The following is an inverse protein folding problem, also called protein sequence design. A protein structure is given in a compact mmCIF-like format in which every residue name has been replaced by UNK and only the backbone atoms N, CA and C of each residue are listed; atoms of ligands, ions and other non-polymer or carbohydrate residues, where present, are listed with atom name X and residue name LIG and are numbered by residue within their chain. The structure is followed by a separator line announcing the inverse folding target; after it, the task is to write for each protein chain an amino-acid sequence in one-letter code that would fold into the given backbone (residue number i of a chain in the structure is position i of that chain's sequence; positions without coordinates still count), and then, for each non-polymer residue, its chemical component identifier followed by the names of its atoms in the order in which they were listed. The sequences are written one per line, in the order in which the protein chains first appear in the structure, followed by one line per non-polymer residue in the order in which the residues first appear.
data_IF_008682634630
#
_entry.id   IF_008682634630
#
_cell.length_a   1.000
_cell.length_b   1.000
_cell.length_c   1.000
_cell.angle_alpha   90.00
_cell.angle_beta   90.00
_cell.angle_gamma   90.00
#
_symmetry.space_group_name_H-M   'P 1'
#
loop_
_entity.id
_entity.type
_entity.pdbx_description
1 polymer ?
#
# COMPACT_ATOMS: atom_id res chain seq x y z
N UNK A 1 50.18 -22.08 -17.69
CA UNK A 1 49.26 -22.29 -16.46
C UNK A 1 48.29 -23.53 -16.22
N UNK A 2 48.53 -23.61 -14.70
CA UNK A 2 47.89 -24.77 -13.89
C UNK A 2 46.35 -24.48 -14.13
N UNK A 3 45.83 -25.85 -14.57
CA UNK A 3 44.18 -26.07 -14.23
C UNK A 3 43.55 -25.60 -13.36
N UNK A 4 43.85 -25.43 -12.35
CA UNK A 4 43.26 -24.92 -11.36
C UNK A 4 42.91 -23.40 -10.94
N UNK A 5 44.11 -22.51 -11.56
CA UNK A 5 44.30 -20.83 -12.11
C UNK A 5 42.44 -20.64 -13.19
N UNK A 6 42.80 -21.30 -14.13
CA UNK A 6 41.53 -20.98 -15.08
C UNK A 6 40.30 -21.35 -14.73
N UNK A 7 40.41 -22.93 -13.70
CA UNK A 7 38.59 -23.09 -13.12
C UNK A 7 38.25 -22.01 -12.17
N UNK A 8 39.42 -21.03 -11.35
CA UNK A 8 38.92 -20.27 -10.69
C UNK A 8 38.18 -18.77 -11.11
N UNK A 9 39.16 -18.99 -12.32
CA UNK A 9 38.76 -17.54 -12.65
C UNK A 9 37.40 -17.52 -14.04
N UNK A 10 36.97 -18.41 -14.23
CA UNK A 10 35.43 -19.07 -14.74
C UNK A 10 34.78 -19.06 -14.11
N UNK A 11 34.62 -19.61 -12.36
CA UNK A 11 34.07 -19.22 -11.69
C UNK A 11 33.62 -17.53 -11.07
N UNK A 12 34.42 -16.92 -10.89
CA UNK A 12 33.95 -16.17 -10.65
C UNK A 12 33.86 -14.98 -11.83
N UNK A 13 34.17 -15.27 -12.68
CA UNK A 13 33.33 -15.01 -14.47
C UNK A 13 31.69 -15.00 -14.32
N UNK A 14 31.56 -16.73 -13.73
CA UNK A 14 29.97 -16.88 -13.99
C UNK A 14 29.61 -16.35 -12.98
N UNK A 15 29.81 -15.90 -11.67
CA UNK A 15 29.42 -15.37 -10.78
C UNK A 15 29.24 -13.89 -10.98
N UNK A 16 29.53 -13.56 -11.73
CA UNK A 16 30.00 -11.89 -12.34
C UNK A 16 28.38 -11.98 -13.05
N UNK A 17 28.22 -13.07 -13.69
CA UNK A 17 27.25 -12.79 -15.24
C UNK A 17 25.93 -13.06 -14.03
N UNK A 18 26.03 -13.98 -13.07
CA UNK A 18 24.80 -14.29 -12.40
C UNK A 18 24.39 -12.99 -12.06
N UNK A 19 25.24 -12.63 -11.26
CA UNK A 19 24.94 -11.07 -10.92
C UNK A 19 24.65 -10.04 -11.65
N UNK A 20 24.79 -10.01 -12.52
CA UNK A 20 24.60 -8.67 -13.45
C UNK A 20 23.66 -9.08 -14.09
N UNK A 21 23.15 -10.41 -14.69
CA UNK A 21 22.18 -11.09 -14.82
C UNK A 21 20.90 -10.68 -13.80
N UNK A 22 20.79 -11.20 -12.78
CA UNK A 22 19.93 -10.80 -11.49
C UNK A 22 19.59 -9.12 -11.71
N UNK A 23 20.79 -8.45 -11.78
CA UNK A 23 20.93 -6.95 -11.61
C UNK A 23 19.94 -6.10 -12.80
N UNK A 24 20.44 -6.31 -13.71
CA UNK A 24 19.90 -5.96 -15.27
C UNK A 24 18.29 -6.52 -15.24
N UNK A 25 17.95 -7.73 -14.68
CA UNK A 25 16.74 -8.61 -14.95
C UNK A 25 16.22 -8.00 -13.73
N UNK A 26 16.15 -6.88 -12.49
CA UNK A 26 15.25 -6.75 -11.49
C UNK A 26 15.73 -5.26 -11.87
N UNK A 27 15.98 -4.16 -12.89
CA UNK A 27 15.81 -2.95 -13.65
C UNK A 27 14.02 -3.02 -13.73
N UNK A 28 13.12 -3.29 -13.07
CA UNK A 28 11.91 -2.76 -13.50
C UNK A 28 11.78 -1.08 -12.81
N UNK A 29 11.28 -0.18 -14.00
CA UNK A 29 10.68 0.64 -13.15
C UNK A 29 9.32 0.41 -12.32
N UNK A 30 9.33 0.21 -10.94
CA UNK A 30 7.66 0.57 -10.66
C UNK A 30 6.73 0.89 -11.09
N UNK A 31 7.37 2.24 -11.51
CA UNK A 31 6.60 3.32 -11.40
C UNK A 31 5.77 3.51 -13.08
N UNK A 32 5.84 2.41 -13.76
CA UNK A 32 5.69 2.00 -15.08
C UNK A 32 4.50 0.55 -15.42
N UNK A 33 4.60 0.09 -13.81
CA UNK A 33 4.03 -1.58 -14.02
C UNK A 33 2.41 -1.09 -13.48
N UNK A 34 2.24 -0.27 -12.76
CA UNK A 34 0.90 0.42 -12.46
C UNK A 34 -0.02 1.10 -13.03
N UNK A 35 -1.52 0.25 -12.58
CA UNK A 35 -2.61 0.92 -14.04
C UNK A 35 -3.13 1.69 -13.44
N UNK A 36 -2.09 3.38 -13.49
CA UNK A 36 -2.33 4.52 -13.09
C UNK A 36 -4.00 5.05 -13.37
N UNK A 37 -5.18 4.61 -13.14
CA UNK A 37 -6.69 4.88 -13.26
C UNK A 37 -7.01 5.25 -12.49
N UNK A 38 -7.48 6.83 -12.37
CA UNK A 38 -8.49 7.74 -11.77
C UNK A 38 -9.51 7.62 -12.28
N UNK A 39 -10.27 7.62 -10.67
CA UNK A 39 -11.76 7.59 -10.99
C UNK A 39 -12.10 8.72 -11.37
N UNK A 40 -12.79 9.25 -12.75
CA UNK A 40 -13.82 9.90 -13.19
C UNK A 40 -15.27 10.72 -12.43
N UNK A 41 -15.70 9.94 -11.88
CA UNK A 41 -17.11 10.55 -11.28
C UNK A 41 -17.63 9.64 -9.57
N UNK A 42 -16.36 8.27 -9.64
CA UNK A 42 -17.24 7.86 -8.75
C UNK A 42 -18.82 7.15 -8.72
N UNK A 43 -19.22 6.79 -9.83
CA UNK A 43 -20.43 6.55 -10.17
C UNK A 43 -21.10 5.23 -9.54
N UNK A 44 -20.14 3.91 -9.70
CA UNK A 44 -20.36 2.82 -8.76
C UNK A 44 -20.63 3.09 -7.53
N UNK A 45 -19.60 3.99 -7.27
CA UNK A 45 -19.04 4.04 -5.54
C UNK A 45 -20.62 4.85 -4.89
N UNK A 46 -20.90 5.90 -5.54
CA UNK A 46 -21.74 7.01 -5.16
C UNK A 46 -23.31 5.91 -5.36
N UNK A 47 -23.40 4.86 -6.18
CA UNK A 47 -24.21 3.91 -6.29
C UNK A 47 -24.24 3.08 -4.97
N UNK A 48 -23.67 2.68 -4.64
CA UNK A 48 -23.11 1.78 -3.18
C UNK A 48 -23.34 2.61 -1.86
N UNK A 49 -22.65 3.32 -2.34
CA UNK A 49 -23.21 4.36 -0.44
C UNK A 49 -24.48 4.89 -0.75
N UNK A 50 -25.56 5.01 -1.98
CA UNK A 50 -26.67 5.51 -2.11
C UNK A 50 -27.48 3.74 -1.52
N UNK A 51 -27.39 2.83 -1.75
CA UNK A 51 -27.65 1.71 -1.81
C UNK A 51 -27.75 1.18 -0.11
N UNK A 52 -26.25 1.14 0.61
CA UNK A 52 -26.27 1.53 1.80
C UNK A 52 -26.57 2.54 2.81
N UNK A 53 -26.98 3.18 2.25
CA UNK A 53 -27.36 4.80 3.02
C UNK A 53 -26.50 5.15 3.80
N UNK A 54 -25.49 5.30 3.31
CA UNK A 54 -23.85 6.39 3.56
C UNK A 54 -24.34 7.66 3.12
N UNK A 55 -24.33 8.55 3.99
CA UNK A 55 -23.98 9.94 3.81
C UNK A 55 -22.89 10.12 2.96
N UNK A 56 -22.60 11.26 1.82
CA UNK A 56 -21.51 11.49 1.18
C UNK A 56 -21.60 13.09 0.84
N UNK A 57 -20.54 13.06 0.66
CA UNK A 57 -20.35 14.80 -0.31
C UNK A 57 -19.45 14.85 -1.51
N UNK A 58 -18.91 13.36 -2.07
CA UNK A 58 -18.11 13.20 -3.16
C UNK A 58 -18.43 14.46 -4.24
N UNK A 59 -17.70 15.48 -4.49
CA UNK A 59 -17.69 16.41 -5.89
C UNK A 59 -16.20 16.17 -6.75
N UNK A 60 -16.44 17.66 -7.32
CA UNK A 60 -14.84 17.47 -7.63
C UNK A 60 -13.83 17.15 -7.12
N UNK A 61 -13.72 17.84 -6.08
CA UNK A 61 -12.55 18.08 -4.72
C UNK A 61 -11.70 16.65 -4.22
N UNK A 62 -13.07 15.43 -4.55
CA UNK A 62 -12.82 14.12 -4.37
C UNK A 62 -11.74 13.69 -5.22
N UNK A 63 -12.16 14.50 -6.55
CA UNK A 63 -11.28 13.50 -7.60
C UNK A 63 -10.08 14.07 -7.20
N UNK A 64 -9.62 15.27 -7.01
CA UNK A 64 -8.41 16.00 -6.93
C UNK A 64 -7.65 15.49 -5.97
N UNK A 65 -7.99 14.86 -4.43
CA UNK A 65 -7.80 14.62 -3.11
C UNK A 65 -7.08 13.03 -3.57
N UNK A 66 -8.15 12.02 -4.25
CA UNK A 66 -7.87 10.86 -4.32
C UNK A 66 -6.46 10.69 -6.10
N UNK A 67 -6.53 11.70 -7.01
CA UNK A 67 -5.60 11.78 -7.75
C UNK A 67 -4.59 11.78 -6.99
N UNK A 68 -3.98 13.39 -6.28
CA UNK A 68 -3.29 13.06 -5.68
C UNK A 68 -2.81 11.98 -4.17
N UNK A 69 -3.71 11.89 -4.04
CA UNK A 69 -3.28 10.12 -2.72
C UNK A 69 -2.42 9.39 -3.95
N UNK A 70 -3.16 8.97 -5.06
CA UNK A 70 -2.06 7.89 -5.86
C UNK A 70 -1.30 8.74 -6.67
N UNK A 71 -0.94 9.37 -6.77
CA UNK A 71 0.40 10.16 -7.15
C UNK A 71 1.26 9.42 -5.75
N UNK A 72 0.78 10.57 -4.42
CA UNK A 72 2.01 9.90 -3.66
C UNK A 72 2.20 8.10 -3.12
N UNK A 73 0.91 7.33 -3.13
CA UNK A 73 1.18 5.99 -3.10
C UNK A 73 2.43 5.22 -3.75
N UNK A 74 2.08 5.96 -5.50
CA UNK A 74 3.05 5.50 -6.81
C UNK A 74 4.63 5.79 -6.50
N UNK A 75 4.88 6.81 -5.34
CA UNK A 75 6.57 6.99 -4.98
C UNK A 75 6.36 6.27 -4.31
N UNK A 76 6.05 4.99 -3.35
CA UNK A 76 6.20 3.78 -2.38
C UNK A 76 6.71 2.49 -3.61
N UNK A 77 7.68 1.95 -2.61
CA UNK A 77 7.89 0.90 -3.05
C UNK A 77 6.45 -0.18 -2.95
N UNK A 78 6.82 -1.14 -4.10
CA UNK A 78 5.23 -1.99 -3.87
C UNK A 78 5.51 -3.08 -2.78
N UNK A 79 6.82 -3.24 -2.38
CA UNK A 79 6.32 -3.86 -0.62
C UNK A 79 6.02 -2.95 0.27
N UNK A 80 6.20 -1.88 0.38
CA UNK A 80 5.46 -0.75 1.40
C UNK A 80 4.11 -0.86 0.74
N UNK A 81 3.76 -0.50 -0.13
CA UNK A 81 2.33 -0.64 -0.49
C UNK A 81 1.51 -2.18 -0.23
N UNK A 82 2.31 -3.18 -0.68
CA UNK A 82 1.69 -4.84 0.05
C UNK A 82 1.64 -4.51 1.56
N UNK A 83 2.60 -4.09 2.17
CA UNK A 83 2.94 -3.70 3.65
C UNK A 83 1.73 -2.59 4.36
N UNK A 84 1.47 -1.74 3.69
CA UNK A 84 0.12 -0.64 3.47
C UNK A 84 -1.44 -1.50 3.76
N UNK A 85 -1.39 -2.29 2.38
CA UNK A 85 -2.30 -3.46 2.57
C UNK A 85 -2.84 -3.93 3.58
N UNK A 86 -1.56 -4.53 4.40
CA UNK A 86 -2.24 -6.19 5.09
C UNK A 86 -2.40 -4.81 6.66
N UNK A 87 -2.10 -3.59 7.06
CA UNK A 87 -1.99 -3.08 7.93
C UNK A 87 -3.81 -2.63 7.76
N UNK A 88 -3.63 -2.03 7.00
CA UNK A 88 -5.19 -1.86 6.65
C UNK A 88 -6.63 -2.35 7.01
N UNK A 89 -5.89 -3.97 6.42
CA UNK A 89 -7.04 -5.14 6.58
C UNK A 89 -6.69 -5.54 8.16
N UNK A 90 -5.40 -5.30 8.69
CA UNK A 90 -5.83 -5.63 9.87
C UNK A 90 -6.04 -4.35 10.69
N UNK A 91 -6.40 -3.31 10.62
CA UNK A 91 -7.08 -2.34 11.36
C UNK A 91 -8.57 -2.32 11.15
N UNK A 92 -8.87 -2.83 10.07
CA UNK A 92 -10.54 -3.19 9.51
C UNK A 92 -10.91 -4.45 10.64
N UNK A 93 -10.01 -5.37 10.12
CA UNK A 93 -10.12 -6.65 10.97
C UNK A 93 -10.43 -6.21 13.03
N UNK A 94 -9.84 -5.79 13.15
CA UNK A 94 -9.27 -5.24 14.91
C UNK A 94 -10.78 -4.37 15.00
N UNK A 95 -11.35 -3.72 14.18
CA UNK A 95 -12.40 -3.11 14.37
C UNK A 95 -12.63 -1.97 15.92
N UNK A 96 -13.49 -1.25 15.95
CA UNK A 96 -13.62 -0.52 17.06
C UNK A 96 -13.60 1.36 15.86
N UNK A 97 -13.01 2.48 17.11
CA UNK A 97 -12.72 3.22 16.24
C UNK A 97 -10.81 3.91 15.79
N UNK A 98 -10.37 2.50 15.29
CA UNK A 98 -9.35 2.64 14.27
C UNK A 98 -9.41 2.87 13.00
N UNK A 99 -10.70 3.07 12.55
CA UNK A 99 -10.65 3.32 10.98
C UNK A 99 -11.99 4.44 10.97
N UNK A 100 -11.44 5.75 10.54
CA UNK A 100 -12.01 6.71 10.30
C UNK A 100 -12.19 7.57 9.43
N UNK A 101 -13.11 8.43 9.27
CA UNK A 101 -12.66 9.37 7.89
C UNK A 101 -11.49 9.70 7.06
N UNK A 102 -10.54 10.02 8.01
CA UNK A 102 -9.38 10.45 8.21
C UNK A 102 -8.78 9.00 7.66
N UNK A 103 -9.07 7.92 8.29
CA UNK A 103 -7.78 6.42 7.55
C UNK A 103 -7.91 6.02 8.93
N UNK A 104 -6.93 5.32 8.86
CA UNK A 104 -6.44 3.47 9.90
C UNK A 104 -5.26 4.37 10.64
N UNK A 105 -5.83 4.09 12.14
CA UNK A 105 -5.40 4.30 13.49
C UNK A 105 -4.69 2.77 13.92
N UNK A 106 -3.60 2.29 14.24
CA UNK A 106 -3.14 0.82 14.62
C UNK A 106 -1.97 0.66 15.66
N UNK A 107 -2.19 0.53 16.85
CA UNK A 107 -1.30 -0.04 17.51
C UNK A 107 0.02 -0.60 16.75
N UNK A 108 0.95 0.11 17.52
CA UNK A 108 2.51 -0.87 16.59
C UNK A 108 2.63 -2.31 17.35
N UNK A 109 2.27 -2.67 18.38
CA UNK A 109 2.07 -3.92 18.94
C UNK A 109 0.82 -4.72 18.66
N UNK A 110 -0.20 -4.06 17.63
CA UNK A 110 -1.28 -4.90 17.48
C UNK A 110 -0.61 -5.59 15.98
N UNK A 111 0.22 -4.98 15.09
CA UNK A 111 0.71 -4.93 13.81
C UNK A 111 1.58 -6.23 13.84
N UNK A 112 2.41 -6.94 15.30
CA UNK A 112 2.77 -7.86 15.52
C UNK A 112 2.32 -9.63 14.88
N UNK A 113 1.51 -9.33 14.99
CA UNK A 113 0.59 -10.12 14.30
C UNK A 113 0.65 -10.97 13.16
N UNK A 114 1.29 -9.56 12.28
CA UNK A 114 1.58 -9.31 10.79
C UNK A 114 2.91 -10.46 10.57
N UNK A 115 3.09 -11.40 9.45
CA UNK A 115 3.91 -12.10 9.38
C UNK A 115 4.84 -11.68 7.89
N UNK A 116 5.94 -11.45 7.57
CA UNK A 116 6.51 -10.91 6.63
C UNK A 116 7.55 -11.83 6.67
N UNK A 117 8.05 -12.98 5.38
CA UNK A 117 8.73 -13.73 5.60
C UNK A 117 8.63 -15.19 6.41
N UNK A 118 7.24 -15.23 6.90
CA UNK A 118 7.37 -16.16 7.91
C UNK A 118 7.45 -15.52 9.99
N UNK A 119 8.10 -13.95 9.51
CA UNK A 119 8.51 -13.63 10.78
C UNK A 119 7.30 -12.55 11.02
N UNK A 120 7.57 -12.44 12.48
CA UNK A 120 6.38 -11.31 12.92
C UNK A 120 6.83 -9.99 12.48
N UNK A 121 6.02 -8.87 12.44
CA UNK A 121 6.52 -7.20 11.92
C UNK A 121 7.47 -6.82 12.95
N UNK A 122 8.57 -6.79 12.80
CA UNK A 122 9.51 -5.74 13.82
C UNK A 122 9.68 -4.71 13.99
N UNK A 123 9.87 -3.79 14.90
CA UNK A 123 9.41 -2.53 15.40
C UNK A 123 10.15 -1.68 14.42
N UNK A 124 11.43 -2.21 14.04
CA UNK A 124 12.16 -1.51 12.98
C UNK A 124 11.45 -1.18 11.31
N UNK A 125 10.86 -2.56 11.19
CA UNK A 125 9.95 -2.25 9.72
C UNK A 125 8.39 -1.47 9.94
N UNK A 126 7.95 -1.60 11.03
CA UNK A 126 7.02 -0.81 11.64
C UNK A 126 7.86 0.55 11.42
N UNK A 127 8.93 1.06 12.09
CA UNK A 127 9.25 2.69 11.97
C UNK A 127 9.76 2.98 10.53
N UNK A 128 10.20 1.86 9.98
CA UNK A 128 10.63 2.55 8.31
C UNK A 128 9.40 2.67 7.87
N UNK A 129 8.18 2.25 7.55
CA UNK A 129 6.94 2.26 7.08
C UNK A 129 6.81 3.85 7.03
N UNK A 130 6.14 3.63 9.17
CA UNK A 130 5.72 5.66 9.34
C UNK A 130 6.76 6.59 8.46
N UNK A 131 8.21 6.42 8.43
CA UNK A 131 8.76 7.23 7.87
C UNK A 131 8.89 7.23 6.61
N UNK A 132 8.40 6.60 5.82
CA UNK A 132 8.02 6.46 4.45
C UNK A 132 6.55 6.84 4.35
N UNK A 133 5.66 6.82 5.16
CA UNK A 133 4.31 7.21 4.72
C UNK A 133 4.61 9.05 5.42
N UNK A 134 4.98 9.03 6.13
CA UNK A 134 5.50 10.67 6.85
C UNK A 134 6.03 11.41 5.55
N UNK A 135 6.61 10.91 4.80
CA UNK A 135 7.61 11.39 3.97
C UNK A 135 6.78 11.72 2.47
N UNK A 136 5.88 10.69 2.27
CA UNK A 136 4.91 10.65 1.49
C UNK A 136 3.23 11.28 1.60
N UNK A 137 3.73 12.20 2.62
CA UNK A 137 1.79 12.15 3.51
C UNK A 137 1.24 11.42 3.33
N UNK A 138 1.63 10.41 3.26
CA UNK A 138 0.12 9.03 3.38
C UNK A 138 -0.15 8.93 5.15
N UNK A 139 0.34 9.49 6.14
CA UNK A 139 0.11 9.29 7.33
C UNK A 139 1.39 9.28 8.11
N UNK A 140 1.35 8.10 9.42
CA UNK A 140 3.51 8.06 10.23
C UNK A 140 2.88 7.57 11.68
N UNK A 141 3.96 7.92 11.94
CA UNK A 141 4.05 7.41 13.52
C UNK A 141 3.63 8.59 14.52
N UNK A 142 2.08 8.31 15.42
CA UNK A 142 2.44 9.19 15.88
C UNK A 142 3.02 8.78 17.30
N UNK A 143 3.51 9.77 18.31
CA UNK A 143 4.04 9.02 19.72
C UNK A 143 3.65 10.07 20.56
N UNK A 144 2.94 11.24 20.45
CA UNK A 144 3.23 11.96 21.34
C UNK A 144 1.56 12.26 22.61
N UNK A 145 1.17 10.71 22.44
CA UNK A 145 -0.06 10.10 23.30
C UNK A 145 0.46 8.42 23.26
N UNK A 146 -0.83 7.52 22.88
CA UNK A 146 -0.79 6.41 22.73
C UNK A 146 -0.17 5.77 21.52
N UNK A 147 0.98 5.51 21.36
CA UNK A 147 1.57 4.96 20.02
C UNK A 147 0.81 4.24 18.91
N UNK A 148 0.10 5.28 17.85
CA UNK A 148 -0.42 4.77 16.53
C UNK A 148 0.17 4.93 15.47
N UNK A 149 0.48 3.89 14.57
CA UNK A 149 0.45 4.38 12.97
C UNK A 149 -0.66 4.43 12.51
N UNK A 150 -0.83 5.67 11.90
CA UNK A 150 -1.81 6.05 10.74
C UNK A 150 -1.37 5.96 9.48
N UNK A 151 -2.38 5.32 8.78
CA UNK A 151 -2.54 5.28 7.29
C UNK A 151 -3.77 5.96 6.84
N UNK A 152 -2.76 7.08 6.34
CA UNK A 152 -4.41 8.16 5.46
C UNK A 152 -5.46 7.34 4.39
N UNK A 153 -6.66 7.66 4.80
CA UNK A 153 -7.71 7.84 3.49
C UNK A 153 -7.13 8.39 2.42
N UNK A 154 -8.09 8.08 1.10
CA UNK A 154 -7.69 8.99 -0.09
C UNK A 154 -8.61 9.77 0.52
N UNK A 155 -9.62 10.18 0.74
CA UNK A 155 -10.80 11.38 1.26
C UNK A 155 -11.30 10.88 2.35
N UNK A 156 -12.03 12.15 2.99
CA UNK A 156 -13.06 11.47 4.07
C UNK A 156 -13.99 10.71 3.69
N UNK A 157 -14.87 10.73 2.43
CA UNK A 157 -15.59 9.87 1.65
C UNK A 157 -15.55 8.84 1.55
N UNK A 158 -14.28 8.11 1.54
CA UNK A 158 -13.39 7.18 1.13
C UNK A 158 -12.52 6.49 2.38
N UNK A 159 -13.30 6.03 3.26
CA UNK A 159 -13.41 5.10 4.14
C UNK A 159 -12.39 4.27 4.15
N UNK A 160 -11.61 3.32 5.09
CA UNK A 160 -10.87 1.92 4.31
C UNK A 160 -12.14 1.11 4.33
N UNK A 161 -12.78 0.61 5.25
CA UNK A 161 -13.36 -0.52 5.86
C UNK A 161 -14.97 -0.28 4.38
N UNK A 162 -15.65 1.04 4.08
CA UNK A 162 -16.53 1.42 3.20
C UNK A 162 -15.77 1.18 1.70
N UNK A 163 -14.75 1.09 1.73
CA UNK A 163 -14.24 0.81 0.51
C UNK A 163 -13.74 -0.31 -0.02
N UNK A 164 -13.78 -1.25 1.47
CA UNK A 164 -13.48 -2.84 1.67
C UNK A 164 -14.54 -3.66 0.60
N UNK A 165 -15.54 -3.27 2.07
CA UNK A 165 -17.18 -3.51 1.67
C UNK A 165 -17.32 -3.83 0.16
N UNK A 166 -17.08 -2.38 -0.65
CA UNK A 166 -17.55 -2.06 -1.98
C UNK A 166 -17.05 -3.12 -2.90
N UNK A 167 -15.38 -3.08 -2.25
CA UNK A 167 -15.25 -3.98 -3.67
C UNK A 167 -15.15 -5.28 -3.76
N UNK A 168 -16.11 -5.92 -2.25
CA UNK A 168 -16.01 -7.19 -2.02
C UNK A 168 -17.20 -7.42 -2.48
N UNK A 169 -18.22 -6.89 -2.75
CA UNK A 169 -19.63 -7.02 -3.44
C UNK A 169 -19.38 -7.11 -4.84
N UNK A 170 -18.37 -6.43 -5.31
CA UNK A 170 -17.70 -6.89 -6.81
C UNK A 170 -16.63 -7.60 -7.06
N UNK A 171 -15.87 -8.69 -6.38
CA UNK A 171 -14.99 -9.82 -6.51
C UNK A 171 -13.83 -9.02 -6.32
N UNK A 172 -13.37 -8.21 -6.02
CA UNK A 172 -12.21 -7.40 -5.89
C UNK A 172 -11.90 -7.21 -4.51
N UNK A 173 -10.74 -6.55 -4.16
CA UNK A 173 -9.77 -6.21 -3.02
C UNK A 173 -8.87 -5.21 -3.00
N UNK A 174 -9.06 -4.84 -2.03
CA UNK A 174 -7.91 -3.94 -1.79
C UNK A 174 -6.55 -3.28 -2.01
N UNK A 175 -6.62 -4.74 -2.66
CA UNK A 175 -4.73 -4.73 -3.30
C UNK A 175 -4.61 -4.38 -4.31
N UNK A 176 -5.78 -4.07 -5.01
CA UNK A 176 -6.24 -3.64 -6.66
C UNK A 176 -6.01 -2.10 -6.27
N UNK A 177 -7.09 -1.57 -5.50
CA UNK A 177 -6.68 -0.08 -5.05
C UNK A 177 -5.07 0.25 -4.82
N UNK A 178 -4.59 -0.11 -3.93
CA UNK A 178 -3.10 0.03 -2.80
C UNK A 178 -2.08 -0.38 -3.32
N UNK A 179 -1.89 -1.71 -4.30
CA UNK A 179 -0.96 -2.30 -4.90
C UNK A 179 -0.93 -1.95 -6.18
N UNK A 180 -2.17 -2.14 -7.00
CA UNK A 180 -2.27 -1.78 -8.01
C UNK A 180 -2.34 -0.71 -8.61
N UNK A 181 -3.03 -0.17 -7.77
CA UNK A 181 -3.48 1.63 -7.95
C UNK A 181 -4.65 1.55 -8.94
N UNK A 182 -5.72 0.55 -9.20
CA UNK A 182 -6.92 0.57 -9.87
C UNK A 182 -8.15 1.40 -9.23
N UNK A 183 -7.73 3.09 -9.23
CA UNK A 183 -9.02 3.32 -8.66
C UNK A 183 -10.12 3.76 -9.52
N UNK A 184 -10.06 3.52 -10.94
CA UNK A 184 -10.84 3.41 -11.76
C UNK A 184 -12.05 2.29 -11.74
N UNK A 185 -12.15 1.47 -10.67
CA UNK A 185 -12.74 0.35 -10.06
C UNK A 185 -13.84 1.34 -9.16
N UNK A 186 -13.65 2.36 -8.81
CA UNK A 186 -14.54 3.32 -8.03
C UNK A 186 -16.12 3.58 -8.81
N UNK A 187 -15.50 3.83 -10.07
CA UNK A 187 -16.63 3.94 -11.22
C UNK A 187 -17.58 3.18 -11.53
#
# INVERSE_FOLDING_TARGET
MTKWKRDREDRFAAIGDTLRQRYVGNIVDEAETADLSIPRTFKAYKRYLHKERISHTIDAHTIENVQDYIGRLRHMASADRDLVRAIVEKGIALGGRRDTEYGINVHPDDLKTIHVDNRPLSDYRIGKLGKTLDRNNLGGIDVDGEPQLQISAPDEDLGWSTLKDFLEERGKTLRELICDLRFKLLD
#
